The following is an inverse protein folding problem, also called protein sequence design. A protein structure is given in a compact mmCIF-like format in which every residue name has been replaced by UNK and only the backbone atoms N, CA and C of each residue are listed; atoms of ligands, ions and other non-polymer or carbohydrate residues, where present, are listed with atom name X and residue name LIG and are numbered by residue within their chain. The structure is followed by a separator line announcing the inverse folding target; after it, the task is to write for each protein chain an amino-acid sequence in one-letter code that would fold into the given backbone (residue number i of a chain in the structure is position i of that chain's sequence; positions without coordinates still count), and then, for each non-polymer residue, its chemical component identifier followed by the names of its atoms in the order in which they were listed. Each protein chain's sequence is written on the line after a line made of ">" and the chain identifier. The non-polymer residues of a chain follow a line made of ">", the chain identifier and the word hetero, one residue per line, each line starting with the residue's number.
data_IF_843149557569
#
_entry.id   IF_843149557569
#
_cell.length_a   1.000
_cell.length_b   1.000
_cell.length_c   1.000
_cell.angle_alpha   90.00
_cell.angle_beta   90.00
_cell.angle_gamma   90.00
#
_symmetry.space_group_name_H-M   'P 1'
#
loop_
_entity.id
_entity.type
_entity.pdbx_description
1 polymer ?
#
# COMPACT_ATOMS: atom_id res chain seq x y z
N UNK A 1 0.85 -11.42 -22.93
CA UNK A 1 1.34 -11.94 -22.05
C UNK A 1 0.57 -13.35 -21.78
N UNK A 2 1.04 -14.30 -21.76
CA UNK A 2 0.50 -15.59 -21.62
C UNK A 2 -0.52 -15.83 -20.28
N UNK A 3 -1.14 -16.81 -20.31
CA UNK A 3 -2.61 -16.49 -19.28
C UNK A 3 -2.20 -17.41 -18.11
N UNK A 4 -1.16 -18.50 -18.20
CA UNK A 4 -0.63 -18.75 -17.02
C UNK A 4 0.32 -17.76 -16.04
N UNK A 5 1.50 -17.25 -16.71
CA UNK A 5 1.81 -16.26 -16.46
C UNK A 5 0.94 -14.92 -15.60
N UNK A 6 0.07 -14.76 -16.17
CA UNK A 6 -0.77 -13.94 -15.41
C UNK A 6 -1.49 -14.56 -13.96
N UNK A 7 -2.03 -15.67 -14.21
CA UNK A 7 -2.41 -16.55 -13.05
C UNK A 7 -1.93 -16.59 -11.58
N UNK A 8 -0.40 -16.72 -12.26
CA UNK A 8 0.59 -17.03 -11.22
C UNK A 8 0.90 -15.19 -10.65
N UNK A 9 0.83 -14.55 -11.19
CA UNK A 9 0.60 -13.20 -10.50
C UNK A 9 -0.46 -12.68 -9.59
N UNK A 10 -1.38 -12.75 -10.01
CA UNK A 10 -2.93 -12.92 -9.22
C UNK A 10 -2.65 -13.70 -8.43
N UNK A 11 -2.52 -14.98 -7.97
CA UNK A 11 -1.97 -15.63 -7.10
C UNK A 11 -0.54 -15.31 -6.03
N UNK A 12 0.36 -14.67 -6.57
CA UNK A 12 1.25 -14.10 -5.69
C UNK A 12 0.60 -13.06 -4.94
N UNK A 13 -0.19 -11.97 -5.86
CA UNK A 13 -0.79 -10.62 -5.40
C UNK A 13 -1.72 -11.13 -4.15
N UNK A 14 -2.16 -11.84 -4.32
CA UNK A 14 -3.56 -12.28 -3.24
C UNK A 14 -2.89 -12.98 -1.78
N UNK A 15 -1.80 -13.82 -2.03
CA UNK A 15 -1.06 -14.17 -0.81
C UNK A 15 -0.42 -13.15 -0.31
N UNK A 16 -0.10 -12.22 -0.71
CA UNK A 16 0.70 -10.99 -0.13
C UNK A 16 -0.12 -10.23 0.45
N UNK A 17 -1.46 -9.77 0.33
CA UNK A 17 -2.38 -9.20 0.34
C UNK A 17 -2.92 -10.03 1.89
N UNK A 18 -3.07 -11.33 1.94
CA UNK A 18 -3.42 -12.04 3.35
C UNK A 18 -2.18 -12.16 4.04
N UNK A 19 -1.27 -12.40 3.57
CA UNK A 19 0.16 -12.32 4.88
C UNK A 19 -0.18 -10.40 5.46
N UNK A 20 -0.30 -9.60 4.51
CA UNK A 20 -0.81 -8.16 5.42
C UNK A 20 -1.57 -8.31 5.94
N UNK A 21 -2.84 -8.59 6.17
CA UNK A 21 -3.96 -9.27 6.72
C UNK A 21 -3.91 -9.68 7.94
N UNK A 22 -3.03 -10.80 7.59
CA UNK A 22 -2.60 -11.77 9.15
C UNK A 22 -1.62 -10.76 10.22
N UNK A 23 -0.97 -10.68 9.21
CA UNK A 23 0.18 -9.49 10.46
C UNK A 23 -0.11 -8.25 11.04
N UNK A 24 -0.68 -7.25 9.94
CA UNK A 24 -1.18 -6.30 10.77
C UNK A 24 -2.81 -6.02 11.51
N UNK A 25 -3.68 -7.01 10.99
CA UNK A 25 -4.77 -7.18 11.48
C UNK A 25 -4.91 -8.19 12.96
N UNK A 26 -3.50 -8.22 13.89
CA UNK A 26 -3.35 -8.63 15.03
C UNK A 26 -3.15 -7.19 16.05
N UNK A 27 -3.81 -7.33 17.48
CA UNK A 27 -3.52 -6.70 18.02
C UNK A 27 -1.79 -5.49 18.40
N UNK A 28 -0.68 -6.75 18.44
CA UNK A 28 0.49 -6.04 18.11
C UNK A 28 0.75 -5.39 16.71
N UNK A 29 0.10 -6.20 15.90
CA UNK A 29 -0.17 -5.07 13.93
C UNK A 29 -0.54 -4.27 14.53
N UNK A 30 -1.53 -3.86 14.77
CA UNK A 30 -2.19 -2.68 15.52
C UNK A 30 -1.44 -1.64 15.68
N UNK A 31 -0.57 -1.90 17.28
CA UNK A 31 -0.07 -1.34 17.92
C UNK A 31 1.51 -0.80 17.56
N UNK A 32 1.63 -2.03 15.99
CA UNK A 32 3.21 -1.05 15.20
C UNK A 32 2.60 -0.23 14.56
N UNK A 33 1.46 -0.36 14.08
CA UNK A 33 0.95 1.11 12.70
C UNK A 33 0.69 1.94 14.03
N UNK A 34 0.17 2.03 15.20
CA UNK A 34 -0.27 3.46 15.42
C UNK A 34 1.38 4.15 15.81
N UNK A 35 2.40 3.33 16.03
CA UNK A 35 3.85 3.23 16.20
C UNK A 35 4.64 4.52 14.55
N UNK A 36 4.08 3.32 13.95
CA UNK A 36 4.44 3.75 12.04
C UNK A 36 3.81 5.07 11.97
N UNK A 37 3.02 5.19 12.23
CA UNK A 37 2.04 6.57 11.88
C UNK A 37 2.64 7.69 12.59
N UNK A 38 3.09 7.70 14.23
CA UNK A 38 3.64 8.90 14.67
C UNK A 38 5.14 8.68 14.22
N UNK A 39 5.85 7.64 13.69
CA UNK A 39 7.10 7.92 13.16
C UNK A 39 7.40 8.29 12.01
N UNK A 40 6.29 7.80 11.14
CA UNK A 40 5.69 8.72 9.57
C UNK A 40 5.24 10.09 9.53
N UNK A 41 5.23 10.86 10.63
CA UNK A 41 4.59 11.84 10.50
C UNK A 41 3.08 12.46 10.46
N UNK A 42 2.37 11.16 10.07
CA UNK A 42 1.10 10.84 8.97
C UNK A 42 0.15 12.04 9.07
N UNK A 43 0.12 13.10 10.30
CA UNK A 43 -0.80 13.79 9.88
C UNK A 43 -0.12 15.54 11.02
N UNK A 44 1.14 15.17 10.97
CA UNK A 44 1.97 16.72 11.20
C UNK A 44 2.51 17.03 9.76
N UNK A 45 2.48 18.39 9.59
CA UNK A 45 3.57 19.44 8.72
C UNK A 45 4.51 18.53 8.19
N UNK A 46 5.12 18.69 7.33
CA UNK A 46 6.71 18.58 7.24
C UNK A 46 7.58 19.30 6.55
N UNK A 47 6.42 20.57 5.55
CA UNK A 47 7.08 20.95 4.53
C UNK A 47 8.05 21.88 5.23
N UNK A 48 9.24 22.07 5.12
CA UNK A 48 10.06 22.72 5.73
C UNK A 48 10.00 24.18 4.94
N UNK A 49 9.06 24.94 5.49
CA UNK A 49 8.86 26.57 4.87
C UNK A 49 9.96 27.43 4.53
N UNK A 50 10.97 27.22 6.21
CA UNK A 50 12.16 28.11 5.90
C UNK A 50 13.45 28.46 4.91
N UNK A 51 13.02 27.60 4.04
CA UNK A 51 13.97 27.71 2.78
C UNK A 51 13.41 27.98 1.00
N UNK A 52 14.54 28.87 0.82
CA UNK A 52 13.50 29.96 -0.37
C UNK A 52 12.92 28.94 -1.81
N UNK A 53 13.45 27.71 -1.61
CA UNK A 53 13.11 26.54 -2.83
C UNK A 53 11.95 25.72 -2.78
N UNK A 54 11.38 25.84 -1.25
CA UNK A 54 9.87 25.10 -1.20
C UNK A 54 9.89 23.86 -0.78
N UNK A 55 11.31 22.76 -1.27
CA UNK A 55 11.77 21.59 -1.35
C UNK A 55 12.79 21.11 -0.36
N UNK A 56 12.30 20.92 0.91
CA UNK A 56 13.73 20.04 1.21
C UNK A 56 13.98 19.03 1.45
N UNK A 57 15.31 18.69 2.16
CA UNK A 57 15.44 16.63 1.89
C UNK A 57 14.58 16.30 3.28
N UNK A 58 14.25 16.88 3.83
CA UNK A 58 13.12 16.58 5.00
C UNK A 58 11.62 15.88 4.49
N UNK A 59 11.00 16.80 3.63
CA UNK A 59 9.58 17.05 2.88
C UNK A 59 9.74 15.34 2.65
N UNK A 60 11.02 15.42 1.72
CA UNK A 60 11.38 13.94 1.09
C UNK A 60 11.51 13.07 1.25
N UNK A 61 12.27 12.94 2.84
CA UNK A 61 12.33 11.72 3.45
C UNK A 61 10.77 11.09 4.21
N UNK A 62 9.94 12.64 4.56
CA UNK A 62 9.21 12.08 5.15
C UNK A 62 7.85 11.53 4.13
N UNK A 63 7.35 12.29 2.96
CA UNK A 63 7.18 11.65 2.53
C UNK A 63 7.09 10.12 1.34
N UNK A 64 8.55 9.75 1.88
CA UNK A 64 8.79 8.20 1.71
C UNK A 64 8.55 7.63 2.59
N UNK A 65 8.74 7.97 3.75
CA UNK A 65 8.21 7.43 4.77
C UNK A 65 6.48 6.83 4.95
N UNK A 66 5.72 7.92 4.62
CA UNK A 66 4.45 8.75 4.43
C UNK A 66 4.06 6.66 3.75
N UNK A 67 4.52 6.63 2.11
CA UNK A 67 4.25 6.43 0.98
C UNK A 67 4.26 4.35 1.70
N UNK A 68 5.42 4.18 2.33
CA UNK A 68 5.77 2.62 2.79
C UNK A 68 4.52 2.95 3.72
N UNK A 69 4.11 3.74 4.28
CA UNK A 69 2.96 3.26 5.71
C UNK A 69 1.52 3.51 4.87
N UNK A 70 1.61 4.01 3.49
CA UNK A 70 0.14 4.03 3.30
C UNK A 70 0.33 2.76 2.32
N UNK A 71 0.98 2.15 2.06
CA UNK A 71 1.23 0.79 1.44
C UNK A 71 0.61 -0.34 2.21
N UNK A 72 1.03 -0.05 2.81
CA UNK A 72 1.11 -1.05 4.48
C UNK A 72 -0.86 -1.02 4.45
N UNK A 73 -1.27 0.02 4.71
CA UNK A 73 -2.54 0.30 4.66
C UNK A 73 -3.40 -0.23 3.77
N UNK A 74 -3.30 0.14 2.45
CA UNK A 74 -3.14 -0.03 1.24
C UNK A 74 -3.97 -1.81 1.28
N UNK A 75 -2.46 -2.50 1.27
CA UNK A 75 -2.29 -4.40 1.22
C UNK A 75 -3.72 -4.47 2.12
N UNK A 76 -3.10 -4.44 3.48
CA UNK A 76 -4.31 -4.96 4.82
C UNK A 76 -5.74 -4.32 5.20
N UNK A 77 -5.96 -3.64 3.93
CA UNK A 77 -7.33 -2.82 3.69
C UNK A 77 -7.96 -3.57 2.49
N UNK A 78 -7.30 -4.07 1.58
CA UNK A 78 -7.40 -4.54 0.13
C UNK A 78 -8.48 -5.51 0.39
N UNK A 79 -9.77 -5.23 -0.56
CA UNK A 79 -10.23 -6.80 -0.85
C UNK A 79 -9.79 -7.60 -1.58
N UNK A 80 -9.51 -8.51 -1.58
CA UNK A 80 -8.70 -9.55 -2.67
C UNK A 80 -10.13 -10.00 -3.81
N UNK A 81 -11.30 -10.34 -2.97
CA UNK A 81 -12.38 -11.00 -3.81
C UNK A 81 -12.48 -9.89 -4.80
N UNK A 82 -12.78 -8.22 -4.50
CA UNK A 82 -13.19 -7.52 -5.04
C UNK A 82 -12.09 -7.20 -6.77
N UNK A 83 -10.91 -7.79 -6.17
CA UNK A 83 -9.77 -7.52 -7.28
C UNK A 83 -10.00 -8.67 -7.98
N UNK A 84 -10.04 -9.77 -7.76
CA UNK A 84 -10.29 -10.96 -8.54
C UNK A 84 -11.47 -10.73 -9.43
N UNK A 85 -12.50 -10.21 -9.43
CA UNK A 85 -13.51 -9.91 -9.63
C UNK A 85 -13.27 -8.67 -11.10
N UNK A 86 -12.97 -7.76 -10.28
CA UNK A 86 -12.21 -6.79 -11.37
C UNK A 86 -11.19 -7.34 -12.89
N UNK A 87 -10.62 -7.64 -12.26
CA UNK A 87 -9.44 -8.76 -13.40
C UNK A 87 -10.08 -9.74 -14.16
N UNK A 88 -10.84 -10.52 -13.51
CA UNK A 88 -12.07 -11.38 -14.52
C UNK A 88 -12.95 -10.18 -15.31
N UNK A 89 -13.58 -9.64 -15.18
CA UNK A 89 -14.60 -8.32 -15.81
C UNK A 89 -12.95 -8.10 -17.29
N UNK A 90 -12.27 -7.22 -16.94
CA UNK A 90 -11.20 -6.92 -17.69
C UNK A 90 -10.58 -7.89 -18.60
N UNK A 91 -10.76 -9.31 -18.28
CA UNK A 91 -10.77 -10.18 -19.01
C UNK A 91 -11.50 -10.37 -20.22
N UNK A 92 -12.71 -10.40 -19.81
CA UNK A 92 -13.32 -10.38 -20.71
C UNK A 92 -13.99 -9.74 -21.94
N UNK A 93 -13.61 -8.71 -21.08
CA UNK A 93 -13.87 -7.16 -22.09
C UNK A 93 -12.84 -6.95 -22.97
N UNK A 94 -11.43 -7.81 -23.06
CA UNK A 94 -10.56 -7.57 -23.68
C UNK A 94 -10.47 -8.92 -24.78
N UNK A 95 -11.67 -9.71 -24.66
CA UNK A 95 -11.87 -11.21 -25.90
C UNK A 95 -13.26 -10.61 -27.17
N UNK A 96 -13.48 -9.37 -26.54
CA UNK A 96 -14.31 -8.09 -27.59
C UNK A 96 -14.00 -7.93 -28.89
#
# INVERSE_FOLDING_TARGET
>A
MNDSVRRKKIRKTLRIIEAYKAVFGTDDGQAVLRDLARKCHMLSPVTDVSGSNGFSAASAFYDGKRAAFLDILKMSACDGQKLVALLQETERNNDE
#
